data_IF_576304850447
#
_entry.id   IF_576304850447
#
_cell.length_a   1.000
_cell.length_b   1.000
_cell.length_c   1.000
_cell.angle_alpha   90.00
_cell.angle_beta   90.00
_cell.angle_gamma   90.00
#
_symmetry.space_group_name_H-M   'P 1'
#
loop_
_entity.id
_entity.type
_entity.pdbx_description
1 polymer ?
#
# COMPACT_ATOMS: atom_id res chain seq x y z
N UNK A 1 -0.24 1.05 36.01
CA UNK A 1 -1.63 1.27 34.80
C UNK A 1 -0.46 2.40 34.01
N UNK A 2 -0.10 1.41 32.55
CA UNK A 2 0.64 1.71 31.66
C UNK A 2 -0.58 2.47 30.91
N UNK A 3 -0.12 4.26 30.40
CA UNK A 3 -1.45 4.65 30.05
C UNK A 3 -0.65 4.49 28.55
N UNK A 4 -1.83 4.12 27.67
CA UNK A 4 -1.75 3.82 26.07
C UNK A 4 -1.81 5.33 25.72
N UNK A 5 -0.72 5.94 24.85
CA UNK A 5 -0.13 6.72 24.19
C UNK A 5 -1.64 7.27 23.38
N UNK A 6 -2.58 8.29 23.59
CA UNK A 6 -3.78 8.96 23.55
C UNK A 6 -3.47 9.31 21.78
N UNK A 7 -3.58 8.62 20.95
CA UNK A 7 -3.34 9.03 19.56
C UNK A 7 -3.75 10.35 19.47
N UNK A 8 -2.85 11.87 18.98
CA UNK A 8 -2.93 13.22 19.18
C UNK A 8 -4.01 13.11 17.80
N UNK A 9 -4.80 13.46 17.90
CA UNK A 9 -6.18 13.74 16.93
C UNK A 9 -5.94 14.65 16.41
N UNK A 10 -5.57 14.90 14.97
CA UNK A 10 -5.18 16.11 14.50
C UNK A 10 -6.27 16.11 13.85
N UNK A 11 -6.90 17.17 13.69
CA UNK A 11 -8.31 17.87 12.95
C UNK A 11 -7.47 18.64 11.50
N UNK A 12 -8.05 18.49 10.40
CA UNK A 12 -7.78 18.66 8.87
C UNK A 12 -9.30 19.12 8.65
N UNK A 13 -9.01 20.56 8.03
CA UNK A 13 -9.31 20.91 7.18
C UNK A 13 -9.31 20.53 5.91
N UNK A 14 -10.71 20.14 5.01
CA UNK A 14 -10.48 19.75 3.73
C UNK A 14 -11.27 19.76 2.55
N UNK A 15 -11.20 20.54 1.59
CA UNK A 15 -12.17 21.01 0.56
C UNK A 15 -12.42 20.07 -0.38
N UNK A 16 -13.62 19.45 -0.76
CA UNK A 16 -13.83 18.18 -1.39
C UNK A 16 -15.41 18.94 -2.46
N UNK A 17 -15.31 18.98 -3.56
CA UNK A 17 -16.38 19.29 -4.89
C UNK A 17 -18.08 18.65 -4.54
N UNK A 18 -17.98 19.87 -4.67
CA UNK A 18 -19.95 19.24 -4.33
C UNK A 18 -20.32 17.74 -4.43
N UNK A 19 -19.92 17.65 -6.35
CA UNK A 19 -19.97 16.48 -6.35
C UNK A 19 -19.78 15.21 -5.64
N UNK A 20 -18.52 15.23 -5.27
CA UNK A 20 -18.21 14.13 -4.17
C UNK A 20 -18.84 14.33 -2.66
N UNK A 21 -19.32 15.13 -2.07
CA UNK A 21 -19.91 15.78 -1.10
C UNK A 21 -21.13 14.79 -1.09
N UNK A 22 -22.12 15.08 -1.78
CA UNK A 22 -22.93 14.49 -2.06
C UNK A 22 -23.41 12.87 -2.67
N UNK A 23 -22.19 12.50 -3.02
CA UNK A 23 -21.96 10.94 -3.00
C UNK A 23 -21.42 10.18 -2.03
N UNK A 24 -21.00 11.03 -1.10
CA UNK A 24 -20.36 10.44 0.14
C UNK A 24 -21.94 10.90 1.30
N UNK A 25 -22.41 11.85 1.02
CA UNK A 25 -23.48 11.63 1.86
C UNK A 25 -24.76 10.57 1.39
N UNK A 26 -24.84 10.20 0.24
CA UNK A 26 -25.61 8.95 -0.09
C UNK A 26 -25.04 8.00 0.05
N UNK A 27 -23.67 7.56 0.58
CA UNK A 27 -23.37 6.51 0.86
C UNK A 27 -23.61 6.27 2.26
N UNK A 28 -22.72 7.48 3.07
CA UNK A 28 -23.17 7.96 4.72
C UNK A 28 -24.49 7.33 4.62
N UNK A 29 -25.66 7.94 4.45
CA UNK A 29 -26.85 7.65 4.41
C UNK A 29 -27.21 5.75 4.62
N UNK A 30 -26.95 5.68 3.32
CA UNK A 30 -27.28 4.18 3.17
C UNK A 30 -26.22 3.08 3.98
N UNK A 31 -25.29 3.66 4.82
CA UNK A 31 -24.71 2.79 5.89
C UNK A 31 -24.88 3.30 7.05
N UNK A 32 -25.84 4.49 7.78
CA UNK A 32 -26.10 4.93 8.94
C UNK A 32 -24.92 5.81 9.27
N UNK A 33 -23.52 5.93 8.68
CA UNK A 33 -22.34 6.32 9.57
C UNK A 33 -22.33 7.93 9.15
N UNK A 34 -21.85 8.51 10.13
CA UNK A 34 -21.29 10.28 9.96
C UNK A 34 -20.64 10.54 8.91
N UNK A 35 -20.62 11.66 8.06
CA UNK A 35 -19.77 12.21 6.86
C UNK A 35 -17.98 11.37 7.48
N UNK A 36 -17.61 12.16 8.40
CA UNK A 36 -16.51 12.17 9.52
C UNK A 36 -15.99 10.62 9.63
N UNK A 37 -16.72 9.35 9.87
CA UNK A 37 -16.36 8.31 10.31
C UNK A 37 -16.16 7.60 8.85
N UNK A 38 -17.03 7.94 7.48
CA UNK A 38 -16.88 7.16 6.44
C UNK A 38 -15.83 7.83 5.63
N UNK A 39 -15.38 9.14 5.69
CA UNK A 39 -13.98 9.73 5.65
C UNK A 39 -12.66 8.56 6.28
N UNK A 40 -12.67 8.87 7.16
CA UNK A 40 -11.87 8.25 8.17
C UNK A 40 -11.88 6.52 7.64
N UNK A 41 -12.50 5.66 7.30
CA UNK A 41 -12.37 4.48 6.91
C UNK A 41 -11.82 4.80 5.35
N UNK A 42 -12.64 5.46 4.20
CA UNK A 42 -12.08 5.43 3.23
C UNK A 42 -10.39 5.77 3.11
N UNK A 43 -10.43 6.99 4.10
CA UNK A 43 -8.61 7.34 4.39
C UNK A 43 -8.01 6.30 4.37
N UNK A 44 -8.22 5.93 5.58
CA UNK A 44 -7.98 3.94 6.05
C UNK A 44 -7.01 2.87 5.03
N UNK A 45 -8.36 2.96 4.61
CA UNK A 45 -8.74 1.80 3.31
C UNK A 45 -8.00 1.96 1.88
N UNK A 46 -7.65 3.67 1.91
CA UNK A 46 -6.80 4.03 0.56
C UNK A 46 -5.24 3.77 1.36
N UNK A 47 -5.26 4.30 2.31
CA UNK A 47 -3.58 4.30 2.45
C UNK A 47 -3.06 2.46 3.03
N UNK A 48 -4.14 2.14 3.16
CA UNK A 48 -3.92 0.53 3.19
C UNK A 48 -3.46 -0.13 1.83
N UNK A 49 -4.56 0.46 0.69
CA UNK A 49 -4.05 -0.38 -0.64
C UNK A 49 -2.71 0.36 -0.99
N UNK A 50 -2.79 1.73 -1.07
CA UNK A 50 -1.61 2.01 -1.45
C UNK A 50 -0.04 1.61 -0.97
N UNK A 51 0.12 1.04 0.58
CA UNK A 51 0.96 0.78 0.16
C UNK A 51 0.76 -0.87 0.20
N UNK A 52 -0.11 -1.75 0.08
CA UNK A 52 0.29 -2.87 -0.90
C UNK A 52 0.67 -2.67 -1.86
N UNK A 53 -0.16 -1.94 -2.42
CA UNK A 53 0.52 -1.62 -4.05
C UNK A 53 1.65 -1.40 -4.21
N UNK A 54 2.76 -0.44 -3.36
CA UNK A 54 3.88 -0.23 -3.45
C UNK A 54 4.74 -1.55 -3.07
N UNK A 55 4.45 -2.27 -1.69
CA UNK A 55 5.05 -3.58 -1.72
C UNK A 55 5.04 -4.47 -2.81
N UNK A 56 3.81 -4.48 -3.46
CA UNK A 56 3.60 -5.13 -4.98
C UNK A 56 4.62 -5.36 -5.72
N UNK A 57 4.72 -4.01 -5.65
CA UNK A 57 5.64 -3.24 -7.12
C UNK A 57 7.30 -3.79 -6.59
N UNK A 58 7.84 -3.23 -5.10
CA UNK A 58 8.65 -3.53 -4.70
C UNK A 58 8.97 -4.95 -4.61
N UNK A 59 7.51 -5.84 -4.57
CA UNK A 59 7.99 -7.30 -5.07
C UNK A 59 8.29 -8.03 -6.00
N UNK A 60 7.50 -7.13 -6.69
CA UNK A 60 8.08 -7.88 -8.53
C UNK A 60 9.59 -7.23 -9.03
N UNK A 61 10.11 -5.81 -8.49
CA UNK A 61 11.15 -5.36 -8.77
C UNK A 61 12.12 -6.28 -8.25
N UNK A 62 12.09 -6.42 -6.60
CA UNK A 62 13.15 -7.45 -5.89
C UNK A 62 12.75 -9.04 -6.72
N UNK A 63 11.82 -9.59 -7.56
CA UNK A 63 11.66 -11.02 -8.09
C UNK A 63 12.54 -10.79 -9.38
N UNK A 64 12.22 -9.70 -9.95
CA UNK A 64 12.95 -9.22 -11.05
C UNK A 64 14.36 -9.18 -11.17
N UNK A 65 15.24 -8.18 -10.13
CA UNK A 65 17.07 -8.30 -10.03
C UNK A 65 17.03 -9.68 -9.26
N UNK A 66 16.42 -10.42 -9.03
CA UNK A 66 16.58 -11.34 -8.17
C UNK A 66 16.84 -12.43 -9.39
N UNK A 67 15.89 -12.39 -10.52
CA UNK A 67 15.75 -13.29 -11.79
C UNK A 67 16.59 -12.84 -12.81
N UNK A 68 17.27 -11.93 -12.97
CA UNK A 68 18.36 -11.41 -13.90
C UNK A 68 19.70 -11.62 -12.77
N UNK A 69 20.07 -12.07 -11.33
CA UNK A 69 21.11 -12.11 -10.59
C UNK A 69 21.42 -13.44 -11.11
N UNK A 70 20.50 -14.19 -11.15
CA UNK A 70 20.32 -15.75 -10.73
C UNK A 70 20.52 -16.19 -12.17
N UNK A 71 20.15 -15.48 -13.57
CA UNK A 71 20.22 -15.69 -14.90
C UNK A 71 21.71 -15.48 -15.38
N UNK A 72 22.23 -14.45 -14.33
CA UNK A 72 23.90 -13.95 -14.79
C UNK A 72 24.59 -15.24 -14.67
N UNK A 73 24.57 -15.27 -13.34
CA UNK A 73 25.11 -16.38 -12.50
C UNK A 73 24.95 -17.58 -12.74
N UNK A 74 23.60 -18.56 -13.21
CA UNK A 74 23.85 -19.44 -14.01
C UNK A 74 24.76 -19.67 -15.40
N UNK A 75 25.08 -18.23 -16.23
CA UNK A 75 26.03 -18.59 -17.12
C UNK A 75 27.51 -17.84 -17.05
N UNK A 76 27.26 -17.81 -15.51
CA UNK A 76 28.81 -17.68 -14.83
C UNK A 76 29.51 -19.04 -14.23
N UNK A 77 28.53 -20.07 -14.17
CA UNK A 77 28.69 -21.71 -13.68
C UNK A 77 28.66 -22.56 -14.33
N UNK A 78 28.34 -22.19 -15.68
CA UNK A 78 28.45 -22.82 -17.20
C UNK A 78 29.69 -23.07 -17.54
N UNK A 79 30.89 -21.85 -17.34
CA UNK A 79 32.17 -21.74 -17.84
C UNK A 79 32.87 -22.79 -16.87
N UNK A 80 32.63 -22.67 -15.20
CA UNK A 80 33.52 -23.62 -14.27
C UNK A 80 33.20 -24.93 -14.29
N UNK A 81 32.61 -25.53 -15.07
CA UNK A 81 31.70 -26.96 -15.40
C UNK A 81 33.48 -27.76 -16.33
N UNK A 82 34.31 -27.09 -16.49
CA UNK A 82 34.75 -27.76 -18.03
C UNK A 82 36.32 -27.87 -17.47
N UNK A 83 36.79 -27.58 -16.88
CA UNK A 83 38.04 -27.95 -16.35
C UNK A 83 38.49 -28.72 -15.24
N UNK A 84 38.17 -29.93 -15.64
CA UNK A 84 38.09 -31.05 -14.36
C UNK A 84 37.94 -32.27 -14.65
N UNK A 85 38.25 -32.51 -16.13
CA UNK A 85 39.00 -34.26 -16.54
C UNK A 85 40.38 -34.07 -17.01
#
# INVERSE_FOLDING_TARGET
>A
MVAEPAQAKKRINIELPDMTIEKLDRLARRISFSRSELIRRLISEGLARKEREEMELAMKEGYLANYDFIKESSHEWDFSSGDGI
#
